data_IF_685192886120
#
_entry.id   IF_685192886120
#
_cell.length_a   1.000
_cell.length_b   1.000
_cell.length_c   1.000
_cell.angle_alpha   90.00
_cell.angle_beta   90.00
_cell.angle_gamma   90.00
#
_symmetry.space_group_name_H-M   'P 1'
#
loop_
_entity.id
_entity.type
_entity.pdbx_description
1 polymer ?
#
# COMPACT_ATOMS: atom_id res chain seq x y z
N UNK A 1 10.90 -5.83 21.22
CA UNK A 1 10.15 -4.87 20.71
C UNK A 1 10.58 -4.57 19.57
N UNK A 2 9.42 -5.00 18.45
CA UNK A 2 9.53 -5.01 17.08
C UNK A 2 9.25 -3.33 16.72
N UNK A 3 10.77 -2.84 16.28
CA UNK A 3 10.83 -1.92 15.69
C UNK A 3 10.57 -1.68 14.15
N UNK A 4 9.09 -1.18 14.35
CA UNK A 4 8.46 -1.20 13.19
C UNK A 4 8.61 0.26 12.07
N UNK A 5 9.71 1.04 13.31
CA UNK A 5 10.38 2.17 11.99
C UNK A 5 10.45 2.54 10.85
N UNK A 6 11.05 1.16 10.53
CA UNK A 6 11.32 0.91 8.97
C UNK A 6 10.41 0.38 7.80
N UNK A 7 9.28 0.05 8.51
CA UNK A 7 8.28 -0.47 7.39
C UNK A 7 7.47 1.12 6.47
N UNK A 8 7.85 0.19 5.58
CA UNK A 8 7.45 1.17 4.57
C UNK A 8 5.95 0.74 3.78
N UNK A 9 4.91 1.45 4.15
CA UNK A 9 3.38 1.10 3.85
C UNK A 9 2.67 2.14 2.70
N UNK A 10 2.12 1.46 1.84
CA UNK A 10 1.28 1.88 0.46
C UNK A 10 -0.02 2.27 0.71
N UNK A 11 -0.43 3.53 0.41
CA UNK A 11 -1.91 3.47 0.76
C UNK A 11 -2.51 3.74 -0.92
N UNK A 12 -3.18 3.05 -1.12
CA UNK A 12 -3.80 2.88 -3.04
C UNK A 12 -5.00 3.57 -2.91
N UNK A 13 -5.92 4.47 -2.46
CA UNK A 13 -6.89 5.08 -3.19
C UNK A 13 -7.05 6.66 -3.98
N UNK A 14 -8.09 6.09 -4.99
CA UNK A 14 -8.62 7.23 -5.76
C UNK A 14 -9.14 8.30 -5.08
N UNK A 15 -9.59 8.35 -3.13
CA UNK A 15 -9.83 9.50 -2.55
C UNK A 15 -8.21 10.31 -1.66
N UNK A 16 -8.12 11.74 -2.00
CA UNK A 16 -7.01 12.14 -1.51
C UNK A 16 -7.67 12.06 0.14
N UNK A 17 -8.62 12.63 0.63
CA UNK A 17 -9.02 12.65 1.83
C UNK A 17 -8.95 11.43 2.75
N UNK A 18 -9.28 10.47 2.02
CA UNK A 18 -9.52 8.98 2.78
C UNK A 18 -7.77 8.23 2.86
N UNK A 19 -7.19 8.68 1.74
CA UNK A 19 -5.80 8.48 2.06
C UNK A 19 -4.79 9.05 2.87
N UNK A 20 -5.07 10.51 3.10
CA UNK A 20 -4.49 11.35 4.56
C UNK A 20 -5.06 10.54 5.70
N UNK A 21 -6.48 10.51 5.70
CA UNK A 21 -7.19 9.99 7.07
C UNK A 21 -6.70 8.89 7.59
N UNK A 22 -5.79 7.71 6.79
CA UNK A 22 -5.66 6.67 7.09
C UNK A 22 -3.96 6.78 7.07
N UNK A 23 -2.88 7.42 6.55
CA UNK A 23 -2.02 8.07 6.77
C UNK A 23 -1.97 9.04 8.24
N UNK A 24 -2.79 9.62 8.77
CA UNK A 24 -2.69 10.31 10.16
C UNK A 24 -2.94 9.22 11.22
N UNK A 25 -3.97 8.37 10.52
CA UNK A 25 -4.01 7.26 11.72
C UNK A 25 -2.96 6.26 11.92
N UNK A 26 -2.04 6.10 10.76
CA UNK A 26 -0.96 5.05 10.81
C UNK A 26 0.48 6.00 11.54
N UNK A 27 0.42 7.60 11.65
CA UNK A 27 1.06 8.14 11.86
C UNK A 27 0.87 8.32 13.51
N UNK A 28 -0.56 8.25 13.92
CA UNK A 28 -0.48 8.31 15.45
C UNK A 28 -0.27 6.63 16.04
N UNK A 29 -0.41 5.82 15.09
CA UNK A 29 0.01 4.51 15.51
C UNK A 29 2.02 4.09 15.39
N UNK A 30 2.99 5.24 15.10
CA UNK A 30 3.88 5.64 15.41
C UNK A 30 4.77 5.05 13.78
N UNK A 31 3.91 4.68 12.14
CA UNK A 31 4.58 4.75 11.26
C UNK A 31 4.60 5.80 10.85
N UNK A 32 5.61 6.05 9.71
CA UNK A 32 5.90 7.16 9.32
C UNK A 32 6.32 7.05 7.99
N UNK A 33 6.81 6.03 7.89
CA UNK A 33 7.26 5.90 5.77
C UNK A 33 5.82 5.34 4.91
N UNK A 34 5.03 6.35 5.09
CA UNK A 34 3.73 6.24 4.32
C UNK A 34 3.88 7.06 3.04
N UNK A 35 3.46 6.10 1.48
CA UNK A 35 3.29 6.86 0.67
C UNK A 35 1.59 6.84 0.02
N UNK A 36 0.89 7.72 0.24
CA UNK A 36 0.12 7.24 -0.97
C UNK A 36 -0.10 7.32 -2.44
N UNK A 37 -1.08 6.64 -2.83
CA UNK A 37 -0.72 6.66 -4.87
C UNK A 37 -2.45 6.50 -4.88
N UNK A 38 -2.54 7.37 -6.05
CA UNK A 38 -4.00 7.26 -6.29
C UNK A 38 -3.94 6.62 -7.86
N UNK A 39 -2.97 6.15 -8.11
CA UNK A 39 -3.40 5.51 -9.90
C UNK A 39 -2.62 3.64 -9.69
N UNK A 40 -3.66 3.20 -9.94
CA UNK A 40 -3.03 1.68 -10.25
C UNK A 40 -2.08 1.27 -10.64
N UNK A 41 -1.97 1.93 -11.78
CA UNK A 41 -0.40 2.56 -12.71
C UNK A 41 0.86 2.68 -11.77
N UNK A 42 0.71 3.56 -10.65
CA UNK A 42 1.42 3.96 -10.10
C UNK A 42 2.28 2.99 -8.89
N UNK A 43 1.44 2.13 -8.57
CA UNK A 43 1.52 0.92 -7.85
C UNK A 43 2.35 -0.31 -8.70
N UNK A 44 2.08 -0.19 -10.27
CA UNK A 44 3.10 -1.14 -10.94
C UNK A 44 4.31 -0.73 -10.90
N UNK A 45 4.84 0.21 -11.11
CA UNK A 45 5.93 0.82 -11.39
C UNK A 45 6.54 1.11 -10.33
N UNK A 46 5.98 1.35 -9.25
CA UNK A 46 6.54 1.37 -7.57
C UNK A 46 7.15 -0.72 -7.09
N UNK A 47 6.27 -1.61 -7.66
CA UNK A 47 6.55 -2.69 -7.20
C UNK A 47 7.16 -3.14 -8.32
N UNK A 48 7.86 -2.55 -9.12
CA UNK A 48 8.63 -3.02 -10.47
C UNK A 48 10.25 -3.11 -10.10
N UNK A 49 10.37 -2.31 -9.22
CA UNK A 49 12.17 -2.09 -8.67
C UNK A 49 11.99 -2.53 -7.09
N UNK A 50 13.20 -3.85 -7.07
CA UNK A 50 12.93 -4.76 -5.62
C UNK A 50 13.69 -4.06 -4.81
N UNK A 51 14.59 -2.48 -5.00
CA UNK A 51 15.45 -2.08 -3.91
C UNK A 51 14.92 -1.82 -2.69
N UNK A 52 13.63 -2.05 -2.60
CA UNK A 52 13.30 -2.36 -0.98
C UNK A 52 11.69 -2.53 -0.65
N UNK A 53 11.74 -3.99 0.13
CA UNK A 53 9.82 -4.36 -0.04
C UNK A 53 9.24 -3.37 0.54
N UNK A 54 7.80 -3.16 0.50
CA UNK A 54 7.01 -2.76 1.11
C UNK A 54 6.41 -3.98 1.73
N UNK A 55 5.96 -3.36 3.36
CA UNK A 55 5.72 -4.05 4.75
C UNK A 55 4.01 -4.22 4.57
N UNK A 56 3.46 -3.37 3.97
CA UNK A 56 1.94 -3.39 3.89
C UNK A 56 1.69 -2.51 2.62
N UNK A 57 0.66 -2.60 1.87
CA UNK A 57 -0.02 -2.91 0.73
C UNK A 57 -1.38 -2.42 1.75
N UNK A 58 -2.32 -1.44 1.37
CA UNK A 58 -3.56 -0.69 1.95
C UNK A 58 -4.45 -0.12 0.89
N UNK A 59 -5.19 -0.43 0.10
CA UNK A 59 -5.85 -0.88 -1.23
C UNK A 59 -7.52 -0.69 -0.56
N UNK A 60 -7.88 0.42 -1.24
CA UNK A 60 -9.53 0.88 -1.38
C UNK A 60 -9.92 -0.14 -1.98
N UNK A 61 -10.98 -1.39 -1.84
CA UNK A 61 -11.87 -2.01 -2.81
C UNK A 61 -12.45 -1.67 -3.97
N UNK A 62 -12.71 -0.26 -3.92
CA UNK A 62 -13.52 0.04 -4.93
C UNK A 62 -12.13 0.37 -6.14
N UNK A 63 -11.19 0.53 -5.89
CA UNK A 63 -10.07 0.62 -7.08
C UNK A 63 -9.91 -1.10 -7.29
N UNK A 64 -9.80 -1.70 -6.41
CA UNK A 64 -9.33 -3.17 -6.81
C UNK A 64 -10.84 -3.64 -7.93
N UNK A 65 -11.81 -3.62 -7.32
CA UNK A 65 -12.77 -4.02 -8.42
C UNK A 65 -13.08 -2.94 -9.57
N UNK A 66 -12.36 -1.55 -9.40
CA UNK A 66 -12.43 -0.96 -10.78
C UNK A 66 -11.33 -1.39 -11.72
N UNK A 67 -10.27 -1.84 -11.16
CA UNK A 67 -9.00 -2.06 -12.05
C UNK A 67 -8.77 -3.50 -12.21
N UNK A 68 -10.18 -4.65 -11.75
CA UNK A 68 -10.50 -6.09 -12.24
C UNK A 68 -9.31 -6.74 -11.34
N UNK A 69 -8.62 -6.18 -10.50
CA UNK A 69 -7.57 -6.66 -9.62
C UNK A 69 -7.58 -8.00 -8.94
N UNK A 70 -6.62 -8.86 -9.49
CA UNK A 70 -6.58 -10.09 -8.81
C UNK A 70 -5.08 -9.67 -7.38
N UNK A 71 -5.99 -9.44 -6.07
CA UNK A 71 -4.67 -8.82 -5.48
C UNK A 71 -4.38 -9.84 -4.67
N UNK A 72 -4.36 -11.41 -4.93
CA UNK A 72 -4.20 -12.53 -4.49
C UNK A 72 -2.46 -12.94 -5.75
N UNK A 73 -3.11 -12.88 -7.20
CA UNK A 73 -1.66 -13.27 -7.89
C UNK A 73 -0.91 -12.01 -7.99
N UNK A 74 -1.37 -10.51 -7.37
CA UNK A 74 -0.73 -9.54 -7.81
C UNK A 74 0.47 -9.91 -6.23
N UNK A 75 0.17 -10.49 -5.35
CA UNK A 75 1.47 -10.50 -4.38
C UNK A 75 1.84 -11.58 -4.91
N UNK A 76 1.58 -12.41 -5.50
CA UNK A 76 2.37 -13.70 -5.37
C UNK A 76 3.37 -13.32 -6.47
N UNK A 77 3.00 -12.56 -7.33
CA UNK A 77 3.49 -12.29 -8.49
C UNK A 77 4.96 -11.24 -7.89
N UNK A 78 4.97 -10.46 -6.81
CA UNK A 78 5.63 -9.42 -6.25
C UNK A 78 5.77 -9.90 -4.62
N UNK A 79 6.65 -10.48 -4.23
CA UNK A 79 7.21 -10.76 -3.30
C UNK A 79 7.93 -10.05 -2.32
N UNK A 80 8.18 -8.59 -3.11
CA UNK A 80 8.48 -7.26 -2.53
C UNK A 80 7.20 -6.84 -1.87
N UNK A 81 5.99 -6.93 -1.85
CA UNK A 81 4.33 -6.74 -1.14
C UNK A 81 4.79 -8.05 0.28
N UNK A 82 4.46 -7.56 0.89
CA UNK A 82 4.62 -8.82 2.43
C UNK A 82 3.31 -9.11 2.82
N UNK A 83 2.51 -7.82 2.63
CA UNK A 83 1.32 -7.89 3.24
C UNK A 83 0.67 -6.82 2.43
N UNK A 84 -1.14 -7.34 2.72
CA UNK A 84 -2.06 -6.49 1.88
C UNK A 84 -2.95 -6.21 2.86
N UNK A 85 -3.70 -5.05 2.45
CA UNK A 85 -5.26 -5.00 3.22
C UNK A 85 -6.12 -4.75 2.51
N UNK A 86 -7.42 -4.79 2.22
CA UNK A 86 -8.50 -4.20 1.58
C UNK A 86 -9.40 -3.57 2.53
N UNK A 87 -9.92 -2.51 2.23
CA UNK A 87 -11.03 -1.64 3.15
C UNK A 87 -12.28 -1.31 2.13
#
# INVERSE_FOLDING_TARGET
MINNKAMRILIVDDSLERSLQIEKWLNRLGYYRIAPIRCPKQLLSLTEYPSAPFGLLIVSRALVEEANLDMHAFCLERPNVLRTLIF
#
